data_IF_744791244659
#
_entry.id   IF_744791244659
#
_cell.length_a   1.000
_cell.length_b   1.000
_cell.length_c   1.000
_cell.angle_alpha   90.00
_cell.angle_beta   90.00
_cell.angle_gamma   90.00
#
_symmetry.space_group_name_H-M   'P 1'
#
loop_
_entity.id
_entity.type
_entity.pdbx_description
1 polymer ?
#
# COMPACT_ATOMS: atom_id res chain seq x y z
N UNK A 1 13.47 -14.44 -7.23
CA UNK A 1 13.21 -14.44 -5.61
C UNK A 1 13.80 -13.39 -5.05
N UNK A 2 15.12 -12.42 -5.02
CA UNK A 2 15.29 -11.46 -4.47
C UNK A 2 14.67 -10.28 -4.92
N UNK A 3 14.45 -10.20 -6.18
CA UNK A 3 13.62 -9.29 -6.84
C UNK A 3 12.25 -9.18 -6.33
N UNK A 4 11.64 -10.17 -6.54
CA UNK A 4 10.45 -9.80 -5.97
C UNK A 4 10.04 -10.03 -4.84
N UNK A 5 11.06 -10.33 -3.77
CA UNK A 5 10.87 -9.91 -1.98
C UNK A 5 11.22 -8.54 -1.99
N UNK A 6 12.04 -7.91 -2.50
CA UNK A 6 12.15 -6.69 -2.64
C UNK A 6 10.90 -5.55 -3.14
N UNK A 7 10.57 -6.08 -4.29
CA UNK A 7 9.04 -5.39 -4.49
C UNK A 7 8.18 -5.89 -3.89
N UNK A 8 8.01 -6.64 -3.09
CA UNK A 8 7.04 -7.27 -2.42
C UNK A 8 7.13 -5.79 -1.09
N UNK A 9 8.21 -5.84 -0.56
CA UNK A 9 8.16 -5.05 0.74
C UNK A 9 8.39 -3.34 0.24
N UNK A 10 9.14 -2.96 -0.96
CA UNK A 10 8.75 -1.63 -1.59
C UNK A 10 7.21 -1.34 -2.03
N UNK A 11 6.48 -2.06 -2.20
CA UNK A 11 5.32 -2.26 -2.21
C UNK A 11 4.53 -1.71 -0.93
N UNK A 12 4.53 -3.06 -0.02
CA UNK A 12 4.13 -2.69 1.03
C UNK A 12 4.85 -1.18 2.10
N UNK A 13 5.87 -1.37 1.60
CA UNK A 13 6.50 0.59 2.14
C UNK A 13 5.56 1.51 1.23
N UNK A 14 5.64 1.43 0.00
CA UNK A 14 4.41 2.73 -0.74
C UNK A 14 3.11 2.44 -0.03
N UNK A 15 2.25 1.49 0.27
CA UNK A 15 1.26 1.67 0.36
C UNK A 15 0.57 2.17 1.89
N UNK A 16 1.86 1.87 2.78
CA UNK A 16 2.15 2.33 4.12
C UNK A 16 2.52 3.90 4.01
N UNK A 17 3.46 4.54 3.60
CA UNK A 17 3.41 5.79 3.27
C UNK A 17 1.81 6.69 2.68
N UNK A 18 1.55 5.85 2.25
CA UNK A 18 0.28 6.07 1.35
C UNK A 18 -1.00 6.48 2.06
N UNK A 19 -1.21 5.83 2.72
CA UNK A 19 -2.07 5.57 4.13
C UNK A 19 -1.76 6.53 5.07
N UNK A 20 -0.20 6.26 5.24
CA UNK A 20 -0.04 7.47 6.85
C UNK A 20 -0.25 9.02 6.73
N UNK A 21 -0.06 9.14 4.61
CA UNK A 21 -0.04 10.59 4.53
C UNK A 21 -1.64 11.25 4.50
N UNK A 22 -1.83 10.08 4.29
CA UNK A 22 -3.88 10.07 4.31
C UNK A 22 -4.61 10.37 5.34
N UNK A 23 -3.72 9.96 6.51
CA UNK A 23 -4.68 9.77 7.95
C UNK A 23 -4.24 10.72 8.44
N UNK A 24 -2.40 11.71 8.17
CA UNK A 24 -2.00 12.69 8.37
C UNK A 24 -2.84 14.16 7.59
N UNK A 25 -3.54 14.02 6.77
CA UNK A 25 -4.21 14.62 5.70
C UNK A 25 -5.95 14.94 6.24
N UNK A 26 -6.10 13.62 7.23
CA UNK A 26 -7.60 14.02 7.50
C UNK A 26 -7.55 14.56 8.82
N UNK A 27 -6.66 14.43 9.94
CA UNK A 27 -6.21 14.49 10.86
C UNK A 27 -5.67 16.58 10.47
N UNK A 28 -5.45 16.82 9.82
CA UNK A 28 -5.26 18.46 9.40
C UNK A 28 -6.03 19.13 8.92
N UNK A 29 -7.10 18.76 8.40
CA UNK A 29 -8.38 18.97 7.40
C UNK A 29 -9.49 19.49 8.45
N UNK A 30 -9.55 18.48 9.76
CA UNK A 30 -10.12 18.72 10.50
C UNK A 30 -9.60 20.51 11.82
N UNK A 31 -8.86 20.35 11.55
CA UNK A 31 -7.61 21.38 12.18
C UNK A 31 -7.42 23.34 11.02
N UNK A 32 -7.33 23.34 9.92
CA UNK A 32 -7.00 24.10 8.98
C UNK A 32 -7.83 24.17 7.49
N UNK A 33 -8.40 24.84 7.47
CA UNK A 33 -8.98 25.12 6.02
C UNK A 33 -8.22 25.86 4.95
N UNK A 34 -6.78 26.23 5.63
CA UNK A 34 -6.44 27.05 4.81
C UNK A 34 -5.38 26.96 3.87
N UNK A 35 -5.19 25.79 3.20
CA UNK A 35 -4.34 25.78 2.19
C UNK A 35 -4.81 25.00 0.80
N UNK A 36 -5.58 25.59 -0.09
CA UNK A 36 -5.75 24.16 -0.95
C UNK A 36 -5.19 23.74 -2.19
N UNK A 37 -3.96 24.56 -2.46
CA UNK A 37 -2.41 24.46 -3.10
C UNK A 37 -1.69 23.15 -2.61
N UNK A 38 -1.93 23.28 -1.14
CA UNK A 38 -0.86 22.38 -0.40
C UNK A 38 -1.75 20.93 -0.47
N UNK A 39 -2.96 20.89 -0.38
CA UNK A 39 -3.86 19.86 -0.10
C UNK A 39 -4.00 18.99 -1.39
N UNK A 40 -4.20 19.82 -2.47
CA UNK A 40 -3.87 19.03 -3.67
C UNK A 40 -2.41 18.63 -3.88
N UNK A 41 -1.68 19.23 -4.16
CA UNK A 41 -0.42 18.18 -4.04
C UNK A 41 0.18 17.09 -3.24
N UNK A 42 -0.43 16.97 -2.24
CA UNK A 42 -0.17 16.24 -0.88
C UNK A 42 -1.12 14.98 -1.50
N UNK A 43 -2.28 15.32 -1.99
CA UNK A 43 -3.25 14.41 -2.72
C UNK A 43 -2.68 13.69 -4.41
N UNK A 44 -2.22 14.64 -5.11
CA UNK A 44 -1.35 13.86 -6.07
C UNK A 44 -0.46 12.88 -5.89
N UNK A 45 0.48 13.09 -4.73
CA UNK A 45 1.64 12.28 -4.10
C UNK A 45 1.23 10.95 -3.74
N UNK A 46 -0.38 11.01 -2.48
CA UNK A 46 -0.71 9.69 -2.24
C UNK A 46 -1.33 9.38 -3.60
N UNK A 47 -1.72 9.55 -4.51
CA UNK A 47 -2.00 8.80 -5.26
C UNK A 47 -0.67 8.10 -6.33
N UNK A 48 0.62 8.78 -6.57
CA UNK A 48 1.43 8.40 -6.92
C UNK A 48 2.32 6.97 -6.60
N UNK A 49 2.50 7.59 -5.06
CA UNK A 49 2.61 6.74 -4.13
C UNK A 49 1.75 5.15 -4.07
N UNK A 50 0.70 5.09 -3.96
CA UNK A 50 -0.34 4.23 -4.57
C UNK A 50 -0.36 3.51 -5.66
N UNK A 51 -0.07 4.20 -6.51
CA UNK A 51 0.14 3.32 -7.91
C UNK A 51 1.54 2.85 -7.54
N UNK A 52 2.31 3.51 -7.63
CA UNK A 52 3.67 2.83 -7.40
C UNK A 52 3.47 1.37 -6.86
N UNK A 53 3.60 1.75 -5.00
CA UNK A 53 2.63 0.18 -4.35
C UNK A 53 2.07 -0.63 -5.64
N UNK A 54 1.17 -0.52 -6.17
CA UNK A 54 0.65 -1.41 -6.96
C UNK A 54 1.13 -1.95 -7.95
N UNK A 55 2.05 -1.40 -8.82
CA UNK A 55 2.20 -1.64 -10.16
C UNK A 55 3.40 -2.43 -9.31
N UNK A 56 4.46 -2.28 -8.26
CA UNK A 56 5.60 -3.14 -7.62
C UNK A 56 4.56 -4.51 -6.83
N UNK A 57 3.48 -4.25 -6.58
CA UNK A 57 2.53 -5.16 -5.87
C UNK A 57 2.65 -6.16 -7.14
N UNK A 58 2.12 -5.87 -8.21
CA UNK A 58 2.13 -6.57 -9.54
C UNK A 58 3.50 -7.56 -9.89
N UNK A 59 4.41 -6.62 -10.05
CA UNK A 59 5.83 -7.05 -10.85
C UNK A 59 6.11 -7.98 -9.06
N UNK A 60 6.10 -8.16 -7.91
CA UNK A 60 6.84 -9.07 -7.12
C UNK A 60 5.50 -10.28 -7.18
N UNK A 61 3.99 -10.28 -7.30
CA UNK A 61 3.60 -11.02 -7.48
C UNK A 61 3.55 -12.19 -8.43
N UNK A 62 4.06 -11.47 -9.91
CA UNK A 62 3.88 -12.52 -10.88
C UNK A 62 5.65 -13.08 -10.98
N UNK A 63 6.51 -12.30 -10.11
CA UNK A 63 8.40 -13.10 -9.45
C UNK A 63 7.90 -14.31 -8.78
N UNK A 64 6.65 -14.22 -7.79
CA UNK A 64 6.63 -15.20 -6.59
C UNK A 64 5.80 -16.18 -7.29
N UNK A 65 4.56 -16.22 -8.20
CA UNK A 65 3.75 -17.18 -9.04
C UNK A 65 4.81 -17.71 -9.42
N UNK A 66 5.75 -17.13 -10.59
CA UNK A 66 6.50 -17.62 -11.47
C UNK A 66 7.73 -18.88 -10.92
N UNK A 67 8.19 -18.24 -9.80
CA UNK A 67 8.63 -19.59 -8.74
C UNK A 67 8.02 -20.68 -8.28
N UNK A 68 7.03 -20.59 -8.32
CA UNK A 68 6.30 -21.39 -7.33
C UNK A 68 5.37 -22.01 -8.92
N UNK A 69 5.81 -22.57 -10.06
CA UNK A 69 5.68 -23.50 -11.25
C UNK A 69 5.13 -24.76 -11.19
N UNK A 70 5.51 -25.26 -10.30
CA UNK A 70 5.22 -26.23 -9.64
C UNK A 70 3.53 -26.87 -10.11
N UNK A 71 2.92 -25.96 -10.07
CA UNK A 71 1.46 -26.43 -10.66
C UNK A 71 0.64 -24.89 -11.13
N UNK A 72 -0.06 -24.82 -11.90
CA UNK A 72 -0.89 -23.58 -12.70
C UNK A 72 -1.45 -22.90 -10.92
N UNK A 73 -2.27 -24.06 -10.77
CA UNK A 73 -3.22 -23.70 -9.62
C UNK A 73 -2.42 -23.44 -8.43
N UNK A 74 -1.14 -23.59 -8.23
CA UNK A 74 -0.45 -22.76 -7.16
C UNK A 74 -0.28 -21.41 -7.14
N UNK A 75 0.85 -21.50 -8.30
CA UNK A 75 1.04 -20.43 -8.72
C UNK A 75 0.21 -19.08 -9.00
N UNK A 76 -1.23 -18.97 -9.53
CA UNK A 76 -2.02 -18.53 -9.00
C UNK A 76 -2.55 -18.36 -7.91
N UNK A 77 -2.58 -19.22 -7.29
CA UNK A 77 -3.51 -19.15 -5.59
C UNK A 77 -2.14 -17.94 -4.71
N UNK A 78 -0.63 -18.09 -4.87
CA UNK A 78 0.17 -17.50 -4.59
C UNK A 78 -0.01 -16.03 -4.74
N UNK A 79 -0.22 -16.15 -6.42
CA UNK A 79 0.01 -14.89 -6.81
C UNK A 79 -1.09 -13.93 -6.17
N UNK A 80 -2.57 -14.39 -6.18
CA UNK A 80 -3.55 -13.89 -5.28
C UNK A 80 -3.70 -13.61 -3.96
N UNK A 81 -2.74 -14.38 -3.09
CA UNK A 81 -2.51 -14.16 -1.89
C UNK A 81 -1.89 -13.00 -1.69
N UNK A 82 -0.42 -13.11 -2.40
CA UNK A 82 0.04 -11.93 -2.49
C UNK A 82 -0.51 -9.97 -2.66
N UNK A 83 -1.10 -10.47 -3.70
CA UNK A 83 -1.87 -9.18 -4.31
C UNK A 83 -3.18 -8.61 -3.04
N UNK A 84 -3.52 -9.52 -2.51
CA UNK A 84 -4.64 -9.68 -1.19
C UNK A 84 -4.22 -8.78 -0.23
N UNK A 85 -2.58 -9.54 0.27
CA UNK A 85 -1.53 -9.17 1.29
C UNK A 85 -1.55 -7.86 1.54
N UNK A 86 -0.48 -7.29 -0.03
CA UNK A 86 0.31 -6.14 -0.02
C UNK A 86 -0.84 -5.08 -0.32
N UNK A 87 -1.91 -5.16 -1.17
CA UNK A 87 -2.93 -4.27 -1.38
C UNK A 87 -3.90 -4.11 -0.03
N UNK A 88 -4.24 -4.76 0.55
CA UNK A 88 -5.79 -5.04 1.75
C UNK A 88 -4.92 -4.54 3.37
N UNK A 89 -3.73 -5.20 3.46
CA UNK A 89 -3.14 -5.14 5.39
C UNK A 89 -2.75 -3.84 5.13
N UNK A 90 -1.89 -2.57 4.47
CA UNK A 90 -2.00 -1.40 4.96
C UNK A 90 -2.86 -0.58 5.30
N UNK A 91 -4.08 -0.65 4.15
CA UNK A 91 -5.51 0.17 4.82
C UNK A 91 -5.83 -0.29 6.37
N UNK A 92 -5.64 -1.60 6.52
CA UNK A 92 -6.28 -2.75 7.67
C UNK A 92 -5.19 -1.94 8.53
N UNK A 93 -3.74 -2.27 8.78
CA UNK A 93 -2.81 -1.03 9.71
C UNK A 93 -3.19 0.09 10.08
N UNK A 94 -3.22 1.15 8.89
CA UNK A 94 -3.45 2.51 9.39
C UNK A 94 -5.13 2.55 9.92
N UNK A 95 -5.95 1.72 9.27
CA UNK A 95 -7.68 1.85 10.21
C UNK A 95 -7.19 1.85 11.78
N UNK A 96 -6.65 0.46 12.25
CA UNK A 96 -6.79 0.14 13.09
C UNK A 96 -5.77 0.53 14.29
N UNK A 97 -4.59 1.62 13.55
CA UNK A 97 -3.21 2.12 14.00
C UNK A 97 -4.68 3.87 14.50
N UNK A 98 -5.37 4.61 13.70
CA UNK A 98 -5.93 5.46 13.70
C UNK A 98 -7.40 5.25 14.84
N UNK A 99 -7.79 4.03 14.96
CA UNK A 99 -9.03 3.48 15.88
C UNK A 99 -8.37 3.66 17.74
N UNK A 100 -6.87 3.16 17.36
CA UNK A 100 -6.61 3.26 18.71
C UNK A 100 -5.93 4.61 19.82
N UNK A 101 -5.40 5.52 18.83
CA UNK A 101 -5.04 7.08 18.60
C UNK A 101 -6.18 7.51 19.12
N UNK A 102 -7.78 7.35 18.51
CA UNK A 102 -8.82 8.23 19.30
C UNK A 102 -9.77 7.55 20.58
N UNK A 103 -9.13 6.83 20.99
CA UNK A 103 -9.67 5.79 22.26
C UNK A 103 -8.93 5.93 23.49
N UNK A 104 -7.64 6.73 23.36
CA UNK A 104 -6.60 6.90 24.20
C UNK A 104 -6.22 8.40 24.68
#
# INVERSE_FOLDING_TARGET
>A
MLIGACAVLLGVAFHLLGAWVSARQNDRHSMSAASGRFAAWLSQWTRGLQTAGWILSIIGALAFGDAMSTSPGVSIAVVVAVLALVNGLPSLIVTLLHRRTARG
#
